data_IF_938132131161
#
_entry.id   IF_938132131161
#
_cell.length_a   1.000
_cell.length_b   1.000
_cell.length_c   1.000
_cell.angle_alpha   90.00
_cell.angle_beta   90.00
_cell.angle_gamma   90.00
#
_symmetry.space_group_name_H-M   'P 1'
#
loop_
_entity.id
_entity.type
_entity.pdbx_description
1 polymer ?
#
# COMPACT_ATOMS: atom_id res chain seq x y z
N UNK A 1 -10.83 -7.73 -38.97
CA UNK A 1 -9.62 -6.82 -38.56
C UNK A 1 -10.40 -5.61 -37.93
N UNK A 2 -11.15 -5.57 -36.79
CA UNK A 2 -10.66 -4.09 -35.73
C UNK A 2 -9.49 -4.06 -35.49
N UNK A 3 -9.12 -2.64 -35.73
CA UNK A 3 -8.08 -1.28 -34.80
C UNK A 3 -7.99 -1.90 -33.64
N UNK A 4 -6.77 -2.71 -33.41
CA UNK A 4 -6.15 -2.73 -32.15
C UNK A 4 -4.89 -2.00 -32.18
N UNK A 5 -4.85 -0.83 -33.28
CA UNK A 5 -4.01 0.45 -33.12
C UNK A 5 -4.17 1.53 -32.23
N UNK A 6 -5.19 1.51 -31.16
CA UNK A 6 -5.94 2.82 -30.55
C UNK A 6 -5.58 2.74 -28.96
N UNK A 7 -5.06 2.06 -28.59
CA UNK A 7 -4.77 1.95 -26.90
C UNK A 7 -3.22 1.26 -27.03
N UNK A 8 -2.02 2.31 -26.81
CA UNK A 8 -1.08 1.89 -26.03
C UNK A 8 -0.67 3.02 -25.76
N UNK A 9 0.29 3.34 -24.48
CA UNK A 9 0.87 2.42 -23.59
C UNK A 9 0.46 3.68 -22.30
N UNK A 10 -0.17 3.57 -21.66
CA UNK A 10 -0.63 4.08 -19.82
C UNK A 10 0.34 3.18 -19.13
N UNK A 11 0.60 1.86 -19.18
CA UNK A 11 1.74 0.93 -18.75
C UNK A 11 3.14 1.41 -18.51
N UNK A 12 3.06 2.73 -19.42
CA UNK A 12 4.71 3.24 -19.13
C UNK A 12 5.07 4.39 -18.29
N UNK A 13 4.02 5.18 -17.24
CA UNK A 13 3.83 5.95 -16.05
C UNK A 13 5.10 5.21 -15.13
N UNK A 14 5.09 4.48 -15.26
CA UNK A 14 5.45 3.80 -13.69
C UNK A 14 7.16 3.00 -14.28
N UNK A 15 7.42 3.00 -15.37
CA UNK A 15 8.40 2.12 -16.54
C UNK A 15 9.83 2.50 -15.92
N UNK A 16 9.93 3.86 -15.76
CA UNK A 16 11.50 4.57 -15.64
C UNK A 16 11.56 4.48 -14.11
N UNK A 17 10.64 4.21 -13.17
CA UNK A 17 10.77 4.34 -11.81
C UNK A 17 10.97 2.26 -11.26
N UNK A 18 10.54 1.34 -11.84
CA UNK A 18 10.67 0.23 -12.26
C UNK A 18 12.19 -0.21 -12.58
N UNK A 19 12.33 0.47 -13.39
CA UNK A 19 14.20 0.23 -14.17
C UNK A 19 14.36 0.81 -13.46
N UNK A 20 14.26 2.20 -13.19
CA UNK A 20 15.50 2.85 -11.78
C UNK A 20 15.52 1.57 -10.59
N UNK A 21 14.52 1.01 -9.99
CA UNK A 21 14.83 0.35 -9.01
C UNK A 21 15.77 -1.11 -9.54
N UNK A 22 15.27 -1.33 -10.42
CA UNK A 22 16.04 -2.41 -10.67
C UNK A 22 17.46 -2.00 -10.73
N UNK A 23 17.76 -1.30 -11.72
CA UNK A 23 19.26 -1.04 -12.14
C UNK A 23 19.73 -0.60 -10.77
N UNK A 24 19.33 -0.12 -9.95
CA UNK A 24 20.30 0.83 -8.50
C UNK A 24 20.27 -0.56 -7.27
N UNK A 25 19.88 -1.64 -8.04
CA UNK A 25 19.32 -3.01 -6.99
C UNK A 25 19.97 -4.17 -7.51
N UNK A 26 20.89 -3.91 -9.09
CA UNK A 26 21.26 -5.10 -9.48
C UNK A 26 22.45 -6.41 -8.74
N UNK A 27 23.34 -5.18 -8.48
CA UNK A 27 23.99 -6.44 -7.64
C UNK A 27 23.78 -7.02 -5.96
N UNK A 28 22.45 -6.49 -5.77
CA UNK A 28 21.56 -6.72 -4.51
C UNK A 28 20.63 -7.78 -4.86
N UNK A 29 19.80 -7.78 -6.25
CA UNK A 29 19.19 -8.73 -6.55
C UNK A 29 18.99 -9.43 -7.76
N UNK A 30 18.53 -10.63 -7.70
CA UNK A 30 18.42 -11.55 -8.79
C UNK A 30 17.91 -10.80 -10.12
N UNK A 31 18.03 -10.02 -10.57
CA UNK A 31 16.99 -9.09 -11.66
C UNK A 31 16.51 -10.27 -12.95
N UNK A 32 17.33 -10.92 -13.05
CA UNK A 32 16.81 -12.16 -14.35
C UNK A 32 16.38 -13.23 -13.87
N UNK A 33 15.91 -13.69 -12.45
CA UNK A 33 15.40 -14.49 -12.07
C UNK A 33 14.03 -13.91 -11.02
N UNK A 34 12.74 -14.16 -11.79
CA UNK A 34 11.68 -13.46 -10.94
C UNK A 34 10.78 -14.51 -11.37
N UNK A 35 9.60 -14.47 -10.44
CA UNK A 35 8.14 -14.88 -10.81
C UNK A 35 7.36 -13.84 -10.82
N UNK A 36 6.48 -13.97 -12.51
CA UNK A 36 5.46 -12.90 -12.15
C UNK A 36 3.84 -13.30 -12.41
N UNK A 37 3.10 -12.16 -11.79
CA UNK A 37 1.71 -12.60 -11.39
C UNK A 37 1.54 -11.51 -12.42
N UNK A 38 -0.11 -11.60 -12.97
CA UNK A 38 -0.51 -10.82 -13.49
C UNK A 38 -2.28 -11.30 -13.78
N UNK A 39 -2.96 -9.41 -13.72
CA UNK A 39 -4.42 -9.72 -13.81
C UNK A 39 -5.31 -8.87 -15.12
N UNK A 40 -5.89 -9.36 -15.59
CA UNK A 40 -6.33 -8.52 -16.55
C UNK A 40 -7.60 -8.41 -17.02
N UNK A 41 -8.76 -7.36 -16.69
CA UNK A 41 -9.94 -7.43 -16.89
C UNK A 41 -10.36 -6.52 -18.10
N UNK A 42 -10.89 -7.19 -19.23
CA UNK A 42 -11.76 -6.66 -20.32
C UNK A 42 -12.75 -6.17 -20.43
N UNK A 43 -13.37 -5.11 -20.55
CA UNK A 43 -15.60 -4.66 -20.68
C UNK A 43 -14.61 -3.82 -21.75
N UNK A 44 -16.21 -3.48 -22.72
CA UNK A 44 -16.08 -2.28 -23.65
C UNK A 44 -16.06 -1.11 -23.00
N UNK A 45 -16.03 -1.01 -21.71
CA UNK A 45 -16.06 0.63 -20.95
C UNK A 45 -14.66 0.33 -19.87
N UNK A 46 -13.90 -1.14 -19.77
CA UNK A 46 -13.00 -0.77 -19.06
C UNK A 46 -11.99 -1.50 -19.40
N UNK A 47 -10.31 -0.82 -19.16
CA UNK A 47 -9.29 -1.54 -19.06
C UNK A 47 -8.91 -1.88 -17.81
N UNK A 48 -8.39 -2.95 -16.81
CA UNK A 48 -7.70 -2.95 -16.09
C UNK A 48 -6.62 -3.73 -15.68
N UNK A 49 -5.72 -3.73 -15.59
CA UNK A 49 -4.55 -4.26 -15.35
C UNK A 49 -3.25 -4.18 -14.31
N UNK A 50 -2.87 -5.44 -13.50
CA UNK A 50 -1.71 -5.79 -12.60
C UNK A 50 -0.73 -6.52 -13.25
N UNK A 51 0.45 -6.17 -12.79
CA UNK A 51 1.33 -7.02 -13.25
C UNK A 51 2.15 -6.88 -11.94
N UNK A 52 2.65 -7.39 -11.15
CA UNK A 52 3.28 -8.25 -9.75
C UNK A 52 4.57 -9.29 -10.34
N UNK A 53 5.95 -8.31 -10.02
CA UNK A 53 7.03 -9.50 -10.07
C UNK A 53 7.55 -9.51 -9.04
N UNK A 54 8.17 -10.69 -8.37
CA UNK A 54 8.78 -11.38 -7.33
C UNK A 54 9.99 -11.53 -7.54
N UNK A 55 10.95 -10.65 -7.26
CA UNK A 55 12.43 -11.23 -7.01
C UNK A 55 13.26 -11.47 -5.79
N UNK A 56 14.29 -12.13 -5.58
CA UNK A 56 14.79 -12.55 -4.65
C UNK A 56 16.69 -12.11 -4.52
N UNK A 57 16.89 -11.61 -3.56
CA UNK A 57 18.47 -11.60 -3.40
C UNK A 57 19.11 -12.38 -2.57
N UNK A 58 20.26 -12.19 -2.29
CA UNK A 58 21.40 -12.71 -1.05
C UNK A 58 20.71 -12.15 0.16
N UNK A 59 20.63 -10.82 0.40
CA UNK A 59 20.63 -10.05 1.66
C UNK A 59 18.71 -9.96 2.10
N UNK A 60 17.81 -9.87 0.75
CA UNK A 60 16.34 -9.80 0.21
C UNK A 60 15.33 -10.91 0.10
N UNK A 61 14.41 -11.22 0.79
CA UNK A 61 14.12 -12.54 1.08
C UNK A 61 12.74 -12.48 -0.23
N UNK A 62 12.09 -10.97 0.12
CA UNK A 62 11.12 -10.78 -1.23
C UNK A 62 10.88 -9.27 -1.80
N UNK A 63 11.00 -9.23 -2.82
CA UNK A 63 10.87 -7.80 -3.16
C UNK A 63 10.03 -8.09 -4.58
N UNK A 64 8.73 -7.44 -4.19
CA UNK A 64 7.47 -7.50 -4.81
C UNK A 64 7.76 -5.96 -5.51
N UNK A 65 7.12 -5.62 -7.00
CA UNK A 65 7.08 -4.84 -7.80
C UNK A 65 5.87 -4.85 -8.37
N UNK A 66 4.56 -4.28 -8.14
CA UNK A 66 3.34 -4.55 -8.92
C UNK A 66 3.08 -3.29 -9.18
N UNK A 67 3.25 -2.96 -10.80
CA UNK A 67 2.19 -2.34 -11.39
C UNK A 67 0.91 -2.11 -11.50
N UNK A 68 -0.13 -0.94 -11.59
CA UNK A 68 -1.18 -1.41 -11.81
C UNK A 68 -1.67 -0.15 -12.77
N UNK A 69 -2.85 -0.44 -13.54
CA UNK A 69 -3.90 0.98 -13.92
C UNK A 69 -5.58 0.26 -13.98
N UNK A 70 -6.02 1.10 -13.64
CA UNK A 70 -7.32 0.86 -12.65
C UNK A 70 -8.19 1.29 -13.95
N UNK A 71 -7.84 2.76 -15.23
CA UNK A 71 -8.99 2.97 -15.75
C UNK A 71 -8.04 4.44 -16.34
N UNK A 72 -8.21 5.00 -17.43
CA UNK A 72 -7.17 6.15 -17.97
C UNK A 72 -6.74 7.36 -16.87
N UNK A 73 -5.52 7.37 -17.03
CA UNK A 73 -4.64 8.07 -15.93
C UNK A 73 -4.51 7.69 -14.94
N UNK A 74 -5.42 6.77 -13.90
CA UNK A 74 -5.49 6.14 -13.13
C UNK A 74 -4.61 4.63 -12.67
N UNK A 75 -3.45 4.89 -12.28
CA UNK A 75 -2.19 4.03 -11.97
C UNK A 75 -1.18 4.51 -10.91
N UNK A 76 -0.92 3.27 -10.52
CA UNK A 76 0.52 3.12 -9.34
C UNK A 76 1.32 2.06 -9.75
N UNK A 77 2.04 2.37 -8.67
CA UNK A 77 3.39 1.04 -8.48
C UNK A 77 3.54 1.27 -7.21
N UNK A 78 3.25 -0.08 -6.63
CA UNK A 78 3.99 -0.64 -5.27
C UNK A 78 4.97 -1.47 -5.27
N UNK A 79 6.13 -1.19 -4.86
CA UNK A 79 7.11 -1.77 -4.22
C UNK A 79 7.29 -2.23 -2.71
N UNK A 80 7.10 -3.29 -2.87
CA UNK A 80 7.48 -3.87 -1.19
C UNK A 80 8.65 -4.63 -0.84
N UNK A 81 9.66 -4.50 -0.21
CA UNK A 81 11.09 -4.97 -0.36
C UNK A 81 11.25 -5.51 1.39
N UNK A 82 11.48 -6.92 1.26
CA UNK A 82 11.60 -7.14 2.98
C UNK A 82 13.17 -7.75 2.96
N UNK A 83 13.95 -7.87 4.04
CA UNK A 83 14.68 -8.39 3.80
C UNK A 83 14.14 -9.91 4.52
N UNK A 84 15.90 -10.70 4.24
CA UNK A 84 15.92 -12.27 5.46
C UNK A 84 16.00 -11.14 6.67
N UNK A 85 15.24 -11.99 7.58
CA UNK A 85 15.42 -11.37 9.15
C UNK A 85 17.07 -12.02 9.99
N UNK A 86 17.91 -12.57 9.30
CA UNK A 86 19.36 -12.48 9.42
C UNK A 86 19.71 -11.14 9.16
N UNK A 87 19.63 -10.22 8.69
CA UNK A 87 19.83 -8.77 8.36
C UNK A 87 19.88 -7.76 8.87
N UNK A 88 20.27 -6.83 9.38
CA UNK A 88 19.34 -5.73 10.30
C UNK A 88 19.18 -4.51 9.03
N UNK A 89 18.50 -4.88 8.24
CA UNK A 89 17.98 -3.79 6.56
C UNK A 89 16.70 -3.21 7.10
N UNK A 90 16.38 -2.01 6.74
CA UNK A 90 14.82 -1.57 7.13
C UNK A 90 14.11 -2.21 5.74
N UNK A 91 12.99 -2.58 5.81
CA UNK A 91 11.98 -2.35 4.70
C UNK A 91 11.87 -1.86 4.06
N UNK A 92 11.76 -1.56 2.79
CA UNK A 92 11.47 -0.58 1.30
C UNK A 92 10.06 -0.65 1.30
N UNK A 93 8.93 0.37 1.59
CA UNK A 93 7.96 0.33 1.11
C UNK A 93 7.80 1.57 0.73
N UNK A 94 7.19 1.37 -0.60
CA UNK A 94 6.52 2.32 -1.62
C UNK A 94 5.23 1.89 -2.09
N UNK A 95 4.00 3.04 -1.93
CA UNK A 95 2.76 3.19 -2.78
C UNK A 95 2.78 4.38 -3.51
N UNK A 96 2.73 4.37 -4.37
CA UNK A 96 2.24 5.59 -5.26
C UNK A 96 1.38 5.74 -6.83
N UNK A 97 0.60 6.40 -6.17
CA UNK A 97 -0.91 5.94 -7.32
C UNK A 97 -1.69 7.36 -7.20
N UNK A 98 -3.06 6.92 -7.92
CA UNK A 98 -4.25 7.62 -7.65
C UNK A 98 -3.99 8.52 -9.21
N UNK A 99 -4.03 9.69 -9.31
CA UNK A 99 -4.16 10.22 -10.96
C UNK A 99 -2.62 11.13 -11.25
N UNK A 100 -1.57 10.41 -11.31
CA UNK A 100 -0.40 11.36 -11.37
C UNK A 100 -0.53 12.31 -12.81
N UNK A 101 0.28 13.32 -12.56
CA UNK A 101 0.41 14.22 -11.53
C UNK A 101 0.02 14.73 -10.54
N UNK A 102 -1.21 15.14 -10.62
CA UNK A 102 -2.20 16.17 -10.21
C UNK A 102 -2.97 15.91 -8.87
N UNK A 103 -3.23 14.08 -8.78
CA UNK A 103 -3.99 13.68 -7.59
C UNK A 103 -2.94 12.38 -7.08
N UNK A 104 -2.41 12.49 -6.29
CA UNK A 104 -0.93 11.52 -6.48
C UNK A 104 -1.49 10.89 -4.87
N UNK A 105 -1.51 10.04 -4.68
CA UNK A 105 -1.23 9.26 -3.16
C UNK A 105 -0.17 8.56 -3.34
N UNK A 106 1.07 9.16 -2.36
CA UNK A 106 1.81 8.81 -1.87
C UNK A 106 2.27 8.02 -0.33
N UNK A 107 2.94 6.78 -0.23
CA UNK A 107 3.63 6.49 0.78
C UNK A 107 5.19 6.11 0.76
N UNK A 108 5.98 6.76 1.02
CA UNK A 108 7.54 6.12 0.59
C UNK A 108 8.06 6.28 2.35
N UNK A 109 9.08 4.80 2.59
CA UNK A 109 9.31 4.66 3.83
C UNK A 109 10.50 3.46 3.92
N UNK A 110 11.50 4.28 4.59
CA UNK A 110 12.61 2.53 5.41
C UNK A 110 11.94 2.14 6.71
N UNK A 111 10.97 1.13 6.77
CA UNK A 111 10.53 0.78 7.91
C UNK A 111 11.57 0.26 8.70
N UNK A 112 11.64 0.36 9.97
CA UNK A 112 12.74 0.10 10.68
C UNK A 112 12.30 -1.95 11.21
N UNK A 113 13.19 -2.70 10.91
CA UNK A 113 13.50 -3.99 11.93
C UNK A 113 13.52 -4.12 13.01
N UNK A 114 13.60 -3.03 13.91
CA UNK A 114 14.12 -2.78 15.36
C UNK A 114 13.73 -1.48 15.76
N UNK A 115 13.10 -1.41 17.07
CA UNK A 115 13.12 0.47 17.52
C UNK A 115 14.68 1.12 17.83
N UNK A 116 15.32 0.31 17.73
CA UNK A 116 16.80 1.21 17.88
C UNK A 116 17.91 1.13 16.94
N UNK A 117 17.14 0.54 15.48
CA UNK A 117 18.15 1.12 14.33
C UNK A 117 18.33 2.45 14.24
N UNK A 118 19.43 2.66 13.41
CA UNK A 118 19.72 3.80 13.77
C UNK A 118 19.26 4.50 11.85
N UNK A 119 18.44 5.08 11.81
CA UNK A 119 18.08 5.29 10.25
C UNK A 119 18.27 7.23 10.48
N UNK A 120 19.47 7.62 10.96
CA UNK A 120 20.13 8.87 10.40
C UNK A 120 20.17 8.94 9.00
N UNK A 121 20.94 8.25 8.17
CA UNK A 121 21.18 8.56 6.69
C UNK A 121 19.69 8.49 6.15
N UNK A 122 18.46 7.75 6.20
CA UNK A 122 17.09 7.89 5.81
C UNK A 122 16.47 9.11 6.14
N UNK A 123 17.06 9.45 7.50
CA UNK A 123 16.21 10.96 8.06
C UNK A 123 16.60 12.34 7.23
N UNK A 124 18.08 12.23 7.26
CA UNK A 124 18.44 13.50 6.32
C UNK A 124 17.48 13.03 5.03
N UNK A 125 17.58 12.34 4.16
CA UNK A 125 16.83 12.29 2.68
C UNK A 125 16.01 12.29 2.93
N UNK A 126 15.05 11.89 3.72
CA UNK A 126 13.77 12.24 3.63
C UNK A 126 13.76 13.34 4.45
N UNK A 127 14.22 14.50 5.54
CA UNK A 127 13.63 15.85 5.49
C UNK A 127 14.00 16.75 3.94
N UNK A 128 15.05 15.83 3.67
CA UNK A 128 15.06 17.00 2.30
C UNK A 128 13.82 16.75 1.25
N UNK A 129 14.14 15.86 0.93
CA UNK A 129 12.73 15.28 -0.24
C UNK A 129 11.37 15.88 -0.01
N UNK A 130 10.51 15.89 1.38
CA UNK A 130 10.00 16.29 2.16
C UNK A 130 9.85 17.38 1.85
N UNK A 131 10.38 18.37 2.14
CA UNK A 131 10.73 19.61 1.97
C UNK A 131 10.22 20.01 0.16
N UNK A 132 11.60 19.36 -0.62
CA UNK A 132 11.20 19.22 -2.11
C UNK A 132 9.61 19.08 -2.70
N UNK A 133 9.20 17.80 -2.05
CA UNK A 133 7.83 17.68 -2.47
C UNK A 133 6.49 18.58 -1.89
N UNK A 134 7.07 19.42 -0.73
CA UNK A 134 5.68 19.78 -0.26
C UNK A 134 5.18 18.98 0.85
N UNK A 135 5.91 17.83 1.14
CA UNK A 135 4.65 16.85 1.81
C UNK A 135 4.62 17.16 3.25
N UNK A 136 3.39 16.25 4.00
CA UNK A 136 3.08 16.91 5.36
C UNK A 136 4.60 16.35 6.36
N UNK A 137 4.69 16.96 7.89
CA UNK A 137 5.38 16.62 8.55
C UNK A 137 5.02 15.53 9.88
N UNK A 138 3.47 15.61 9.89
CA UNK A 138 2.50 14.61 10.16
C UNK A 138 2.64 13.42 9.92
N UNK A 139 3.15 12.35 10.91
CA UNK A 139 3.39 10.79 9.99
C UNK A 139 1.77 10.53 9.54
N UNK A 140 1.71 9.25 9.32
CA UNK A 140 0.56 8.40 9.21
C UNK A 140 0.21 7.33 10.26
N UNK A 141 -1.08 8.43 11.43
CA UNK A 141 -1.01 7.33 13.23
C UNK A 141 -1.42 5.51 13.01
N UNK A 142 -1.66 5.43 11.31
CA UNK A 142 -2.41 3.90 11.97
C UNK A 142 -0.92 2.86 10.91
N UNK A 143 0.04 3.69 10.81
CA UNK A 143 1.08 3.30 10.21
C UNK A 143 2.28 3.61 11.22
N UNK A 144 2.28 4.14 12.21
CA UNK A 144 3.29 4.72 13.30
C UNK A 144 3.92 3.55 13.63
N UNK A 145 3.06 2.73 14.10
CA UNK A 145 3.65 1.35 15.05
C UNK A 145 5.05 0.64 14.12
N UNK A 146 5.03 0.82 12.91
CA UNK A 146 5.73 0.00 11.97
C UNK A 146 6.48 0.87 10.94
N UNK A 147 6.18 2.07 10.70
CA UNK A 147 6.74 2.89 10.32
C UNK A 147 8.36 3.51 10.78
N UNK A 148 8.58 4.16 9.79
CA UNK A 148 10.16 5.08 10.31
C UNK A 148 9.11 6.40 10.72
N UNK A 149 9.85 7.27 11.98
CA UNK A 149 9.50 8.79 11.69
C UNK A 149 9.57 9.40 10.89
N UNK A 150 10.22 9.05 9.79
CA UNK A 150 10.72 10.50 8.69
C UNK A 150 9.96 9.64 7.17
N UNK A 151 8.59 8.99 7.39
CA UNK A 151 7.83 8.47 6.40
C UNK A 151 7.31 9.52 5.52
N UNK A 152 7.54 9.45 4.09
CA UNK A 152 6.84 10.32 3.34
C UNK A 152 5.94 10.11 2.92
N UNK A 153 4.81 10.97 2.80
CA UNK A 153 3.43 10.79 2.51
C UNK A 153 2.74 11.68 1.32
N UNK A 154 1.46 11.98 0.84
CA UNK A 154 0.46 12.64 1.09
C UNK A 154 -0.82 11.65 0.25
N UNK A 155 -2.04 12.22 0.63
CA UNK A 155 -2.77 12.03 0.38
C UNK A 155 -4.06 13.08 -0.92
N UNK A 156 -3.38 12.61 -2.11
CA UNK A 156 -4.21 13.31 -3.38
C UNK A 156 -3.82 14.82 -3.65
N UNK A 157 -2.20 14.61 -3.43
CA UNK A 157 -1.71 16.05 -3.57
C UNK A 157 -1.28 15.79 -4.89
N UNK A 158 -0.88 17.04 -5.50
CA UNK A 158 0.13 17.69 -6.74
C UNK A 158 1.50 17.11 -6.61
N UNK A 159 2.29 16.17 -7.03
CA UNK A 159 3.91 15.88 -7.24
C UNK A 159 4.17 15.85 -8.40
N UNK A 160 5.40 16.76 -8.28
CA UNK A 160 5.92 17.02 -9.71
C UNK A 160 6.79 16.04 -9.91
N UNK A 161 6.88 15.47 -11.42
CA UNK A 161 7.33 13.93 -11.31
C UNK A 161 8.67 13.82 -11.10
N UNK A 162 9.93 14.79 -11.65
CA UNK A 162 10.94 14.67 -11.43
C UNK A 162 11.23 14.94 -9.68
N UNK A 163 10.55 15.69 -9.24
CA UNK A 163 10.63 15.76 -7.83
C UNK A 163 10.73 14.12 -7.06
N UNK A 164 9.59 13.47 -7.50
CA UNK A 164 9.36 12.06 -6.83
C UNK A 164 10.27 11.30 -7.29
N UNK A 165 10.68 11.57 -9.07
CA UNK A 165 12.03 10.46 -9.64
C UNK A 165 13.33 10.83 -8.73
N UNK A 166 13.83 12.12 -8.29
CA UNK A 166 15.08 12.21 -7.10
C UNK A 166 14.99 11.53 -6.07
N UNK A 167 13.61 11.90 -5.52
CA UNK A 167 13.66 11.35 -4.13
C UNK A 167 13.41 9.72 -4.34
N UNK A 168 12.74 9.47 -5.28
CA UNK A 168 13.09 7.79 -5.15
C UNK A 168 14.38 7.04 -5.34
N UNK A 169 15.06 7.56 -5.98
CA UNK A 169 16.48 7.86 -6.75
C UNK A 169 17.21 7.94 -5.31
N UNK A 170 17.21 8.87 -4.67
CA UNK A 170 18.13 8.98 -3.45
C UNK A 170 17.34 7.91 -2.14
N UNK A 171 16.49 7.80 -2.38
CA UNK A 171 16.04 6.37 -1.17
C UNK A 171 16.49 5.59 -1.39
N UNK A 172 16.60 5.19 -2.82
CA UNK A 172 16.91 3.23 -3.35
C UNK A 172 18.74 3.23 -3.11
N UNK A 173 19.28 4.42 -2.96
CA UNK A 173 21.00 4.80 -3.16
C UNK A 173 21.08 4.73 -1.88
N UNK A 174 20.22 5.42 -0.78
CA UNK A 174 20.43 5.10 0.80
C UNK A 174 20.01 3.94 1.33
N UNK A 175 19.11 2.90 0.71
CA UNK A 175 18.63 2.08 1.30
C UNK A 175 20.19 0.84 1.04
N UNK A 176 20.43 0.82 -0.44
CA UNK A 176 21.83 0.23 -0.71
C UNK A 176 22.88 0.52 0.04
N UNK A 177 23.07 2.08 0.47
CA UNK A 177 24.47 1.98 0.68
C UNK A 177 24.74 1.95 1.90
N UNK A 178 24.19 2.47 2.79
CA UNK A 178 23.69 2.44 4.40
C UNK A 178 23.33 1.48 4.81
N UNK A 179 22.30 0.58 4.21
CA UNK A 179 21.87 -0.72 5.05
C UNK A 179 21.80 -1.72 4.60
N UNK A 180 22.04 -2.06 3.00
CA UNK A 180 21.90 -3.71 2.35
C UNK A 180 23.05 -3.67 1.67
N UNK A 181 24.27 -3.17 1.64
CA UNK A 181 25.58 -3.49 1.47
C UNK A 181 26.37 -3.83 2.73
N UNK A 182 26.26 -2.82 4.19
CA UNK A 182 27.32 -2.97 4.68
C UNK A 182 26.58 -3.83 5.98
N UNK A 183 25.16 -4.53 5.90
CA UNK A 183 24.45 -5.55 6.86
C UNK A 183 25.40 -6.77 6.57
N UNK A 184 25.96 -7.15 7.59
CA UNK A 184 26.61 -8.58 8.17
C UNK A 184 25.15 -9.34 8.86
N UNK A 185 25.39 -10.55 8.23
CA UNK A 185 24.61 -12.02 8.57
C UNK A 185 25.18 -11.97 10.55
N UNK A 186 23.49 -11.80 11.16
CA UNK A 186 23.46 -12.39 12.29
C UNK A 186 22.85 -13.86 12.46
N UNK A 187 23.80 -14.28 13.30
CA UNK A 187 23.48 -16.06 13.46
C UNK A 187 22.84 -16.52 14.83
N UNK A 188 22.48 -15.06 15.81
CA UNK A 188 21.82 -14.95 17.19
C UNK A 188 20.95 -14.86 16.99
N UNK A 189 20.17 -16.04 17.34
CA UNK A 189 18.29 -16.56 17.04
C UNK A 189 17.47 -15.81 17.63
N UNK A 190 17.48 -15.32 19.04
CA UNK A 190 17.10 -14.34 19.57
C UNK A 190 16.70 -13.08 18.48
N UNK A 191 17.91 -12.46 18.31
CA UNK A 191 18.19 -11.10 17.76
C UNK A 191 17.28 -11.55 15.99
N UNK A 192 17.44 -12.54 15.45
CA UNK A 192 16.56 -12.97 14.23
C UNK A 192 15.50 -13.22 14.05
N UNK A 193 14.74 -13.63 15.55
CA UNK A 193 14.04 -14.12 16.19
C UNK A 193 13.03 -12.65 15.87
N UNK A 194 13.75 -11.81 16.68
CA UNK A 194 12.57 -10.32 17.42
C UNK A 194 12.54 -9.86 15.59
N UNK A 195 13.15 -9.59 14.74
CA UNK A 195 13.15 -8.93 13.64
C UNK A 195 12.14 -9.88 12.61
N UNK A 196 12.09 -11.48 13.28
CA UNK A 196 11.21 -11.91 12.02
C UNK A 196 9.69 -11.13 12.44
N UNK A 197 9.13 -11.13 13.65
CA UNK A 197 8.57 -11.05 14.44
C UNK A 197 8.18 -9.45 13.93
N UNK A 198 8.97 -8.67 14.50
CA UNK A 198 9.15 -7.42 13.42
C UNK A 198 8.11 -7.08 12.13
N UNK A 199 8.84 -7.51 11.11
CA UNK A 199 8.68 -8.12 10.04
C UNK A 199 7.33 -8.74 9.77
N UNK A 200 6.58 -9.64 10.77
CA UNK A 200 5.55 -9.96 10.57
C UNK A 200 4.05 -8.98 10.79
N UNK A 201 4.38 -8.17 12.19
CA UNK A 201 3.45 -6.80 12.27
C UNK A 201 3.85 -5.81 11.31
N UNK A 202 5.18 -5.80 10.31
CA UNK A 202 4.44 -5.21 10.04
C UNK A 202 4.02 -5.23 8.03
N UNK A 203 4.44 -6.54 7.81
CA UNK A 203 3.15 -6.98 6.58
C UNK A 203 1.89 -6.57 7.01
N UNK A 204 1.71 -7.66 8.20
CA UNK A 204 -0.02 -7.60 9.00
C UNK A 204 -1.09 -5.65 8.52
N UNK A 205 0.54 -5.01 9.51
CA UNK A 205 -0.44 -3.49 9.63
C UNK A 205 -0.71 -2.83 8.25
N UNK A 206 0.35 -2.91 7.39
CA UNK A 206 0.77 -2.87 5.86
C UNK A 206 -0.49 -3.19 5.20
N UNK A 207 -1.17 -4.71 5.12
CA UNK A 207 -2.24 -5.60 4.64
C UNK A 207 -3.10 -4.78 4.82
N UNK A 208 -3.34 -4.60 6.45
CA UNK A 208 -5.16 -4.03 6.97
C UNK A 208 -5.42 -2.96 6.34
N UNK A 209 -4.13 -2.11 6.46
CA UNK A 209 -4.30 -0.63 6.34
C UNK A 209 -4.35 0.30 4.58
N UNK A 210 -3.49 -0.89 3.65
CA UNK A 210 -3.27 -0.96 2.35
C UNK A 210 -4.53 -0.71 1.12
N UNK A 211 -4.54 0.50 0.69
CA UNK A 211 -6.06 1.06 0.22
C UNK A 211 -6.39 0.37 -1.51
N UNK A 212 -5.31 -0.09 -2.00
CA UNK A 212 -4.77 -0.99 -3.09
C UNK A 212 -5.95 -2.32 -3.15
N UNK A 213 -5.81 -3.10 -2.13
CA UNK A 213 -6.41 -5.01 -2.16
C UNK A 213 -8.21 -4.89 -2.02
N UNK A 214 -8.87 -4.05 -1.62
CA UNK A 214 -10.08 -3.31 -1.63
C UNK A 214 -9.99 -3.27 -3.25
N UNK A 215 -9.49 -2.34 -3.52
CA UNK A 215 -9.79 -2.20 -5.11
C UNK A 215 -9.48 -3.37 -6.13
N UNK A 216 -8.03 -4.04 -5.89
CA UNK A 216 -7.95 -5.44 -6.53
C UNK A 216 -9.23 -6.26 -6.31
N UNK A 217 -10.11 -6.66 -5.24
CA UNK A 217 -11.07 -7.39 -4.79
C UNK A 217 -12.08 -7.04 -5.85
N UNK A 218 -12.42 -5.77 -6.24
CA UNK A 218 -13.55 -5.28 -6.52
C UNK A 218 -13.07 -5.29 -8.58
N UNK A 219 -12.24 -4.90 -8.91
CA UNK A 219 -11.39 -5.56 -9.68
C UNK A 219 -11.57 -6.89 -10.53
N UNK A 220 -10.75 -7.61 -10.21
CA UNK A 220 -10.35 -9.15 -9.98
C UNK A 220 -10.89 -10.38 -9.41
N UNK A 221 -11.52 -9.61 -8.19
CA UNK A 221 -12.84 -10.58 -7.20
C UNK A 221 -11.08 -11.35 -6.20
N UNK A 222 -12.17 -12.17 -4.89
CA UNK A 222 -11.24 -12.14 -4.27
C UNK A 222 -9.66 -13.32 -4.25
N UNK A 223 -10.19 -14.43 -5.20
CA UNK A 223 -8.93 -15.49 -5.22
C UNK A 223 -8.03 -14.67 -5.85
N UNK A 224 -8.12 -13.80 -7.37
CA UNK A 224 -6.92 -12.81 -7.78
C UNK A 224 -6.04 -11.86 -6.71
N UNK A 225 -7.05 -10.88 -5.93
CA UNK A 225 -6.77 -10.30 -4.82
C UNK A 225 -5.73 -11.07 -3.81
N UNK A 226 -6.10 -12.83 -3.47
CA UNK A 226 -5.31 -13.53 -2.64
C UNK A 226 -4.04 -13.78 -3.07
N UNK A 227 -3.63 -13.74 -4.21
CA UNK A 227 -2.67 -13.97 -5.04
C UNK A 227 -2.09 -12.68 -5.18
N UNK A 228 -1.99 -11.37 -5.15
CA UNK A 228 -1.61 -10.41 -5.24
C UNK A 228 -1.39 -9.89 -4.02
N UNK A 229 -1.77 -10.40 -2.60
CA UNK A 229 -1.69 -10.22 -1.58
C UNK A 229 -0.06 -11.31 -1.64
N UNK A 230 -0.27 -12.65 -1.47
CA UNK A 230 0.86 -13.47 -1.46
C UNK A 230 1.60 -12.81 -2.02
N UNK A 231 1.51 -12.85 -2.81
CA UNK A 231 3.16 -11.94 -3.99
C UNK A 231 3.64 -10.84 -3.61
N UNK A 232 2.63 -10.15 -2.53
CA UNK A 232 2.82 -9.08 -1.78
C UNK A 232 3.74 -9.16 -0.31
N UNK A 233 3.30 -10.11 0.59
CA UNK A 233 3.15 -10.27 1.60
C UNK A 233 3.79 -11.68 2.14
N UNK A 234 3.86 -12.70 1.18
CA UNK A 234 4.58 -14.56 1.59
C UNK A 234 6.04 -13.77 1.93
N UNK A 235 6.53 -15.35 1.76
CA UNK A 235 8.50 -15.14 1.91
C UNK A 235 8.33 -15.27 3.44
N UNK A 236 9.54 -15.33 4.12
CA UNK A 236 9.53 -15.80 5.31
C UNK A 236 10.20 -14.52 6.34
N UNK A 237 9.49 -14.08 7.28
CA UNK A 237 8.35 -14.73 7.82
C UNK A 237 6.62 -14.75 6.35
N UNK A 238 6.04 -15.07 6.22
CA UNK A 238 5.29 -15.31 5.13
C UNK A 238 3.53 -14.68 6.54
N UNK A 239 2.93 -13.87 5.63
CA UNK A 239 1.92 -13.42 6.29
C UNK A 239 0.59 -14.38 6.18
N UNK A 240 -0.07 -15.03 6.86
CA UNK A 240 -1.50 -15.78 6.94
C UNK A 240 -2.82 -14.42 6.25
N UNK A 241 -2.70 -14.73 5.16
CA UNK A 241 -3.62 -13.65 4.17
C UNK A 241 -5.41 -14.12 5.02
N UNK A 242 -5.41 -15.04 5.49
CA UNK A 242 -6.55 -15.78 5.92
C UNK A 242 -6.47 -15.51 7.76
N UNK A 243 -5.94 -14.98 8.48
CA UNK A 243 -5.23 -15.04 9.83
C UNK A 243 -5.65 -13.26 9.65
N UNK A 244 -4.39 -13.09 8.55
CA UNK A 244 -4.32 -10.88 8.66
C UNK A 244 -6.09 -10.73 8.52
N UNK A 245 -6.48 -11.27 7.84
CA UNK A 245 -8.34 -10.80 7.76
C UNK A 245 -8.87 -10.48 8.33
N UNK A 246 -9.45 -9.57 9.41
CA UNK A 246 -10.50 -9.47 10.20
C UNK A 246 -11.99 -10.07 9.89
N UNK A 247 -12.02 -10.96 10.96
CA UNK A 247 -13.27 -11.25 10.29
C UNK A 247 -14.84 -10.23 10.14
N UNK A 248 -15.76 -10.19 9.49
CA UNK A 248 -16.61 -9.62 9.19
C UNK A 248 -17.05 -9.37 10.91
N UNK A 249 -18.04 -8.41 11.05
CA UNK A 249 -19.23 -7.93 11.92
C UNK A 249 -19.87 -8.71 11.78
N UNK A 250 -20.74 -9.48 13.07
CA UNK A 250 -21.45 -10.14 13.39
C UNK A 250 -22.82 -9.22 12.37
N UNK A 251 -23.36 -10.06 11.23
CA UNK A 251 -24.57 -9.47 10.67
C UNK A 251 -25.38 -8.43 11.29
N UNK A 252 -25.65 -7.26 11.03
CA UNK A 252 -26.38 -6.33 12.40
C UNK A 252 -25.86 -5.88 13.09
N UNK A 253 -24.93 -6.41 13.86
CA UNK A 253 -24.45 -5.87 14.89
C UNK A 253 -24.20 -4.51 15.16
N UNK A 254 -23.68 -3.86 14.50
CA UNK A 254 -23.49 -2.35 14.83
C UNK A 254 -24.61 -1.80 14.87
N UNK A 255 -24.87 -0.95 15.99
CA UNK A 255 -25.76 0.47 16.37
C UNK A 255 -25.19 1.37 17.37
N UNK A 256 -25.37 2.22 17.19
CA UNK A 256 -25.15 3.71 17.83
C UNK A 256 -26.38 3.84 18.80
N UNK A 257 -26.50 3.22 20.24
CA UNK A 257 -27.46 3.65 20.77
C UNK A 257 -27.65 5.32 21.37
N UNK A 258 -26.58 6.07 21.36
CA UNK A 258 -26.38 7.59 21.57
C UNK A 258 -27.72 8.25 20.62
N UNK A 259 -27.09 7.87 19.09
CA UNK A 259 -28.31 8.23 18.11
C UNK A 259 -29.14 7.54 17.72
N UNK A 260 -29.68 6.44 18.36
CA UNK A 260 -30.60 5.12 17.94
C UNK A 260 -30.67 4.86 16.51
N UNK A 261 -29.24 4.46 16.07
CA UNK A 261 -29.30 4.23 14.65
C UNK A 261 -28.39 2.96 14.85
N UNK A 262 -29.38 1.68 14.20
CA UNK A 262 -28.56 0.56 13.69
C UNK A 262 -28.49 0.35 12.45
N UNK A 263 -27.96 -0.90 12.01
CA UNK A 263 -26.78 -1.03 10.54
C UNK A 263 -27.62 -2.30 9.99
N UNK A 264 -27.86 -2.19 9.02
CA UNK A 264 -28.14 -3.76 7.69
C UNK A 264 -26.46 -4.17 7.65
N UNK A 265 -26.90 -5.39 7.73
CA UNK A 265 -26.00 -6.06 7.19
C UNK A 265 -25.00 -5.91 6.03
N UNK A 266 -25.40 -5.58 4.82
CA UNK A 266 -24.72 -5.14 3.49
C UNK A 266 -23.98 -4.14 3.65
N UNK A 267 -25.05 -2.88 4.60
CA UNK A 267 -24.35 -1.37 4.97
C UNK A 267 -22.92 -2.03 5.77
N UNK A 268 -22.91 -2.67 6.74
CA UNK A 268 -22.23 -2.90 7.56
C UNK A 268 -20.53 -3.57 6.97
N UNK A 269 -21.21 -4.62 5.71
CA UNK A 269 -19.96 -5.12 5.23
C UNK A 269 -19.29 -4.16 3.95
N UNK A 270 -20.00 -3.01 3.09
CA UNK A 270 -19.68 -2.16 2.50
C UNK A 270 -18.11 -1.38 3.42
N UNK A 271 -18.81 -0.91 4.83
CA UNK A 271 -17.89 -0.53 5.47
C UNK A 271 -16.61 -0.78 5.72
N UNK A 272 -16.84 -2.29 5.99
CA UNK A 272 -15.47 -3.07 6.14
C UNK A 272 -14.86 -3.53 5.36
N UNK A 273 -15.14 -3.27 3.96
CA UNK A 273 -14.37 -3.00 2.46
C UNK A 273 -12.91 -2.24 2.77
N UNK A 274 -13.42 -0.85 3.48
CA UNK A 274 -12.17 0.07 3.65
C UNK A 274 -11.43 -0.17 4.73
N UNK A 275 -9.92 0.40 4.14
CA UNK A 275 -9.15 0.50 5.19
C UNK A 275 -9.48 0.55 6.85
N UNK A 276 -8.77 -0.32 7.56
CA UNK A 276 -9.31 -0.54 9.10
C UNK A 276 -9.24 0.95 9.72
N UNK A 277 -8.74 1.64 9.30
CA UNK A 277 -8.24 3.15 9.87
C UNK A 277 -9.33 4.52 9.31
N UNK A 278 -10.33 3.60 8.32
CA UNK A 278 -11.27 4.69 8.11
C UNK A 278 -12.22 4.28 8.41
N UNK A 279 -12.51 2.94 8.95
CA UNK A 279 -14.10 2.60 8.77
C UNK A 279 -14.22 3.55 10.04
N UNK A 280 -13.38 3.57 11.37
CA UNK A 280 -14.74 4.45 12.76
C UNK A 280 -15.13 5.83 12.08
N UNK A 281 -14.39 6.52 11.41
CA UNK A 281 -14.35 7.47 10.83
C UNK A 281 -15.59 7.49 9.89
N UNK A 282 -15.63 6.60 8.87
CA UNK A 282 -16.87 6.26 7.73
C UNK A 282 -18.03 6.22 8.43
N UNK A 283 -18.23 4.97 9.73
CA UNK A 283 -19.28 4.77 10.63
C UNK A 283 -19.52 6.12 10.97
N UNK A 284 -18.84 6.96 11.52
CA UNK A 284 -19.12 8.39 12.71
C UNK A 284 -19.82 9.05 11.57
N UNK A 285 -19.32 9.14 10.26
CA UNK A 285 -20.14 9.86 9.10
C UNK A 285 -21.24 9.76 8.64
N UNK A 286 -21.48 8.55 8.48
CA UNK A 286 -22.44 7.53 7.94
C UNK A 286 -24.12 7.71 9.20
N UNK A 287 -23.53 7.02 10.33
CA UNK A 287 -24.42 7.79 11.42
C UNK A 287 -24.68 8.55 11.70
N UNK A 288 -24.08 10.14 11.65
CA UNK A 288 -24.53 11.15 11.74
C UNK A 288 -25.13 11.77 10.57
N UNK A 289 -25.15 11.57 9.80
CA UNK A 289 -26.45 11.63 8.52
C UNK A 289 -27.51 10.55 8.23
N UNK A 290 -27.60 9.77 8.81
CA UNK A 290 -28.49 8.63 9.34
C UNK A 290 -29.52 9.42 10.56
N UNK A 291 -28.62 9.82 11.34
CA UNK A 291 -29.87 10.72 12.49
C UNK A 291 -30.20 12.11 11.57
N UNK A 292 -29.45 12.82 10.91
CA UNK A 292 -30.03 13.72 10.25
C UNK A 292 -31.28 13.45 9.56
N UNK A 293 -31.29 12.57 8.82
CA UNK A 293 -32.17 12.07 7.87
C UNK A 293 -33.21 11.25 8.87
N UNK A 294 -33.44 11.38 10.08
CA UNK A 294 -34.65 10.54 10.68
C UNK A 294 -34.53 9.00 10.31
N UNK A 295 -33.47 8.33 9.72
CA UNK A 295 -33.09 6.71 9.48
C UNK A 295 -32.82 6.21 10.75
N UNK A 296 -33.40 5.22 11.65
CA UNK A 296 -33.19 4.80 12.20
C UNK A 296 -32.43 3.32 11.88
N UNK A 297 -32.10 3.06 10.81
CA UNK A 297 -31.20 1.85 10.19
C UNK A 297 -30.61 2.67 9.12
N UNK A 298 -29.06 2.09 9.32
CA UNK A 298 -28.35 2.81 8.06
C UNK A 298 -28.20 1.21 6.94
N UNK A 299 -28.78 1.92 5.96
CA UNK A 299 -28.82 1.06 4.72
C UNK A 299 -27.86 1.12 3.91
N UNK A 300 -27.83 0.12 3.08
CA UNK A 300 -26.72 0.52 1.70
C UNK A 300 -26.82 1.79 0.89
N UNK A 301 -28.22 2.17 0.69
CA UNK A 301 -28.24 3.47 0.13
C UNK A 301 -27.64 4.53 0.58
N UNK A 302 -27.99 4.57 1.78
CA UNK A 302 -27.67 5.31 3.03
C UNK A 302 -25.84 5.91 2.94
N UNK A 303 -25.21 4.60 2.74
CA UNK A 303 -23.75 4.56 2.39
C UNK A 303 -23.45 4.83 1.05
N UNK A 304 -23.92 4.58 0.23
CA UNK A 304 -23.93 4.73 -1.39
C UNK A 304 -24.06 6.24 -0.93
N UNK A 305 -24.93 6.82 -0.93
CA UNK A 305 -25.47 8.50 -0.59
C UNK A 305 -24.47 9.18 -0.01
N UNK A 306 -23.83 8.51 1.12
CA UNK A 306 -22.38 9.42 1.72
C UNK A 306 -21.17 9.55 1.31
N UNK A 307 -21.19 8.39 0.45
CA UNK A 307 -20.10 8.05 -0.60
C UNK A 307 -20.01 9.14 -1.41
N UNK A 308 -20.97 8.99 -2.14
CA UNK A 308 -21.03 10.03 -3.24
C UNK A 308 -21.51 11.35 -2.95
N UNK A 309 -21.28 11.83 -1.76
CA UNK A 309 -21.94 13.15 -0.58
C UNK A 309 -20.21 13.75 -0.72
N UNK A 310 -19.46 12.53 0.16
CA UNK A 310 -18.37 12.93 0.64
C UNK A 310 -17.51 12.59 -0.23
N UNK A 311 -17.49 11.77 -1.77
CA UNK A 311 -16.35 11.61 -2.11
C UNK A 311 -15.48 13.18 -2.75
N UNK A 312 -15.85 14.08 -2.78
CA UNK A 312 -14.86 15.16 -3.13
C UNK A 312 -14.15 15.56 -1.82
N UNK A 313 -14.44 14.90 -1.06
CA UNK A 313 -13.24 15.25 0.78
C UNK A 313 -12.84 14.15 1.37
N UNK A 314 -13.43 12.78 0.56
CA UNK A 314 -12.87 11.60 0.99
C UNK A 314 -12.67 10.39 -0.22
N UNK A 315 -12.16 10.62 -1.04
CA UNK A 315 -11.80 10.27 -2.40
C UNK A 315 -10.52 9.21 -1.58
N UNK A 316 -10.92 8.46 -1.54
CA UNK A 316 -9.71 6.76 -1.01
C UNK A 316 -8.54 6.80 -2.50
#
# INVERSE_FOLDING_TARGET
>A
MTDDSAQGPESEIWERHEKLFLDRLDACLACDDFTECGAFRHTPDKFIRSRARIYQGEKLDRVMINRYSLRRGRAGLVIFAYPRPQYAIPSFLLHVGGHPPDKTLLTLDLAPCSPEMDLSAFASVAQTHRRAMDLPESGLEWLASVTSPYLMHCAFKRIEPERFYGALEAVIETWRDAYIAPAERDDDAAVVQARRDSLLELKKVVFRNDPAFPVFTRAFGRSMSDVLAEAAFGGDPALSIAEATEPPPAPGSWANKKLGVGWHADAQDRVHEAPAFLRPMIRRIIEKEAAKAGAAMVSMDLVLKCEKKYRGNMEL
#
